data_IF_407499946345
#
_entry.id   IF_407499946345
#
_cell.length_a   1.000
_cell.length_b   1.000
_cell.length_c   1.000
_cell.angle_alpha   90.00
_cell.angle_beta   90.00
_cell.angle_gamma   90.00
#
_symmetry.space_group_name_H-M   'P 1'
#
loop_
_entity.id
_entity.type
_entity.pdbx_description
1 polymer ?
#
# COMPACT_ATOMS: atom_id res chain seq x y z
N UNK A 1 31.79 -15.42 8.41
CA UNK A 1 31.48 -15.40 7.13
C UNK A 1 30.35 -14.97 7.47
N UNK A 2 30.03 -13.60 7.14
CA UNK A 2 28.53 -13.01 7.10
C UNK A 2 27.93 -13.44 5.62
N UNK A 3 26.85 -14.24 6.03
CA UNK A 3 25.92 -14.29 5.13
C UNK A 3 24.85 -13.30 5.04
N UNK A 4 25.50 -12.35 4.15
CA UNK A 4 24.47 -11.12 3.61
C UNK A 4 23.27 -11.80 2.78
N UNK A 5 22.11 -12.18 3.85
CA UNK A 5 20.77 -11.79 3.37
C UNK A 5 20.54 -10.73 2.90
N UNK A 6 20.96 -10.85 1.32
CA UNK A 6 20.39 -10.11 -0.01
C UNK A 6 19.28 -10.32 0.01
N UNK A 7 18.24 -9.91 0.74
CA UNK A 7 16.83 -9.78 1.00
C UNK A 7 16.87 -9.02 -0.57
N UNK A 8 16.93 -9.87 -2.06
CA UNK A 8 16.44 -9.64 -3.79
C UNK A 8 14.98 -9.07 -3.06
N UNK A 9 15.04 -7.98 -3.43
CA UNK A 9 13.62 -7.36 -3.21
C UNK A 9 12.52 -7.87 -3.75
N UNK A 10 11.80 -8.88 -3.46
CA UNK A 10 11.19 -9.53 -4.48
C UNK A 10 10.25 -8.42 -5.05
N UNK A 11 10.37 -8.23 -5.71
CA UNK A 11 8.80 -7.51 -6.82
C UNK A 11 7.63 -7.98 -6.33
N UNK A 12 6.67 -7.15 -5.77
CA UNK A 12 5.82 -7.38 -5.28
C UNK A 12 4.53 -7.35 -6.22
N UNK A 13 3.72 -8.09 -6.96
CA UNK A 13 2.48 -7.68 -7.61
C UNK A 13 1.72 -6.55 -6.59
N UNK A 14 2.06 -5.19 -6.38
CA UNK A 14 1.19 -4.28 -5.86
C UNK A 14 0.02 -3.42 -6.80
N UNK A 15 0.62 -3.82 -8.07
CA UNK A 15 -0.21 -2.83 -9.21
C UNK A 15 -0.97 -3.87 -10.15
N UNK A 16 -2.38 -4.32 -10.01
CA UNK A 16 -3.29 -5.60 -10.52
C UNK A 16 -3.49 -4.83 -12.21
N UNK A 17 -3.05 -5.42 -13.23
CA UNK A 17 -3.77 -4.99 -14.42
C UNK A 17 -5.20 -6.03 -14.79
N UNK A 18 -5.95 -5.07 -14.98
CA UNK A 18 -6.87 -5.48 -15.38
C UNK A 18 -7.28 -6.40 -17.11
N UNK A 19 -6.23 -5.91 -17.46
CA UNK A 19 -5.73 -6.17 -18.98
C UNK A 19 -5.77 -7.29 -19.25
N UNK A 20 -6.17 -8.39 -20.29
CA UNK A 20 -6.28 -9.47 -20.45
C UNK A 20 -4.69 -9.72 -21.49
N UNK A 21 -4.16 -10.40 -21.25
CA UNK A 21 -2.91 -10.71 -21.64
C UNK A 21 -3.09 -12.30 -22.27
N UNK A 22 -2.71 -12.46 -23.91
CA UNK A 22 -2.64 -13.41 -24.84
C UNK A 22 -2.09 -14.34 -24.27
N UNK A 23 -2.66 -15.46 -24.03
CA UNK A 23 -2.14 -17.30 -23.56
C UNK A 23 -0.95 -17.32 -24.27
N UNK A 24 -0.83 -17.04 -25.32
CA UNK A 24 0.35 -17.67 -26.07
C UNK A 24 1.94 -16.68 -25.70
N UNK A 25 1.35 -15.96 -24.85
CA UNK A 25 2.57 -14.93 -24.48
C UNK A 25 3.20 -15.24 -23.41
N UNK A 26 2.70 -15.74 -22.52
CA UNK A 26 2.85 -16.42 -21.29
C UNK A 26 3.12 -17.50 -20.96
N UNK A 27 4.69 -17.77 -20.38
CA UNK A 27 5.10 -19.02 -20.23
C UNK A 27 5.35 -19.71 -18.75
N UNK A 28 4.90 -18.74 -17.39
CA UNK A 28 4.67 -19.49 -16.37
C UNK A 28 3.87 -18.63 -15.56
N UNK A 29 3.63 -18.77 -14.30
CA UNK A 29 2.53 -18.53 -13.15
C UNK A 29 3.50 -18.31 -12.15
N UNK A 30 3.26 -17.47 -11.08
CA UNK A 30 3.73 -17.02 -9.32
C UNK A 30 2.59 -16.62 -8.71
N UNK A 31 2.24 -17.32 -7.82
CA UNK A 31 0.95 -16.89 -6.81
C UNK A 31 1.85 -15.64 -5.94
N UNK A 32 1.43 -14.97 -5.91
CA UNK A 32 1.90 -13.59 -4.98
C UNK A 32 0.49 -13.25 -3.82
N UNK A 33 1.11 -13.73 -2.29
CA UNK A 33 -0.29 -12.77 -1.81
C UNK A 33 1.02 -11.78 -0.79
N UNK A 34 0.71 -10.49 -1.40
CA UNK A 34 1.54 -9.82 -0.61
C UNK A 34 1.01 -8.55 0.36
N UNK A 35 1.51 -7.75 1.18
CA UNK A 35 0.63 -6.79 1.66
C UNK A 35 1.24 -5.35 0.33
N UNK A 36 -0.14 -4.83 0.82
CA UNK A 36 -0.39 -3.55 0.10
C UNK A 36 -0.54 -2.35 0.64
N UNK A 37 0.28 -1.51 -0.14
CA UNK A 37 0.63 -0.26 0.86
C UNK A 37 -0.75 0.39 0.97
N UNK A 38 -1.17 0.88 2.14
CA UNK A 38 -2.29 1.22 2.71
C UNK A 38 -2.70 2.44 3.65
N UNK A 39 -3.02 3.46 3.95
CA UNK A 39 -3.63 4.28 5.18
C UNK A 39 -4.70 3.79 5.52
N UNK A 40 -4.75 3.31 7.14
CA UNK A 40 -5.92 3.16 8.20
C UNK A 40 -6.42 4.26 8.53
N UNK A 41 -7.35 4.90 8.11
CA UNK A 41 -8.33 5.71 9.17
C UNK A 41 -8.90 4.93 10.12
N UNK A 42 -9.16 5.66 11.39
CA UNK A 42 -10.18 5.09 12.16
C UNK A 42 -10.74 6.20 11.99
N UNK A 43 -12.48 6.27 12.36
CA UNK A 43 -13.22 7.35 12.47
C UNK A 43 -13.36 7.60 13.76
N UNK A 44 -14.14 8.26 13.76
CA UNK A 44 -14.49 8.54 15.59
C UNK A 44 -15.59 7.80 16.55
N UNK A 45 -16.13 7.04 15.41
CA UNK A 45 -17.06 5.69 16.17
C UNK A 45 -16.06 4.33 15.57
N UNK A 46 -14.77 4.22 15.51
CA UNK A 46 -14.10 3.33 15.86
C UNK A 46 -14.07 2.74 14.24
N UNK A 47 -15.04 2.89 13.35
CA UNK A 47 -14.37 2.12 12.13
C UNK A 47 -13.78 2.46 11.54
N UNK A 48 -12.95 1.03 10.61
CA UNK A 48 -11.42 1.26 10.25
C UNK A 48 -11.81 1.03 8.77
N UNK A 49 -10.89 1.78 7.92
CA UNK A 49 -11.46 2.13 6.61
C UNK A 49 -9.34 2.18 6.06
N UNK A 50 -9.54 1.01 5.53
CA UNK A 50 -7.86 0.89 4.35
C UNK A 50 -7.82 1.79 2.94
N UNK A 51 -7.34 2.31 2.55
CA UNK A 51 -7.13 3.16 1.60
C UNK A 51 -5.85 3.66 1.10
N UNK A 52 -5.87 3.72 -0.39
CA UNK A 52 -4.50 3.74 -1.31
C UNK A 52 -4.03 5.52 -0.78
N UNK A 53 -2.31 5.36 -0.28
CA UNK A 53 -2.10 6.41 -0.41
C UNK A 53 -1.92 7.47 -1.32
N UNK A 54 -1.93 7.08 -2.42
CA UNK A 54 -1.67 7.99 -3.92
C UNK A 54 -2.92 8.78 -4.39
N UNK A 55 -4.02 8.57 -3.23
CA UNK A 55 -5.74 9.34 -3.30
C UNK A 55 -5.34 10.48 -3.19
N UNK A 56 -6.05 11.60 -3.50
CA UNK A 56 -5.44 13.34 -3.41
C UNK A 56 -6.17 13.74 -2.00
N UNK A 57 -6.96 13.03 -2.18
CA UNK A 57 -8.40 13.04 -0.49
C UNK A 57 -8.11 12.28 0.53
N UNK A 58 -6.87 11.78 0.26
CA UNK A 58 -6.20 10.54 1.25
C UNK A 58 -4.95 11.50 1.94
N UNK A 59 -4.20 11.91 0.61
CA UNK A 59 -3.08 12.89 1.38
C UNK A 59 -3.32 14.44 1.85
N UNK A 60 -4.85 14.92 1.31
CA UNK A 60 -5.06 16.07 2.11
C UNK A 60 -5.82 15.63 3.15
N UNK A 61 -6.71 14.43 3.64
CA UNK A 61 -7.06 14.01 4.86
C UNK A 61 -5.85 13.71 6.14
N UNK A 62 -5.13 13.32 5.86
CA UNK A 62 -3.68 12.77 6.32
C UNK A 62 -3.03 14.23 6.53
N UNK A 63 -2.89 14.92 5.91
CA UNK A 63 -2.27 16.31 6.09
C UNK A 63 -3.18 16.96 7.53
N UNK A 64 -4.46 17.18 7.11
CA UNK A 64 -5.47 17.94 7.83
C UNK A 64 -5.55 17.32 9.53
N UNK A 65 -4.86 15.86 9.34
CA UNK A 65 -5.27 14.93 10.59
C UNK A 65 -4.03 15.67 11.48
N UNK A 66 -2.77 15.59 10.82
CA UNK A 66 -1.19 15.92 11.25
C UNK A 66 -1.38 17.32 11.71
N UNK A 67 -2.13 18.69 11.03
CA UNK A 67 -2.15 19.39 11.50
C UNK A 67 -2.77 19.84 12.81
N UNK A 68 -3.86 19.44 13.00
CA UNK A 68 -5.02 19.01 13.97
C UNK A 68 -4.08 18.66 15.55
N UNK A 69 -3.24 17.52 15.17
CA UNK A 69 -2.70 16.95 16.40
C UNK A 69 -1.28 17.73 16.56
N UNK A 70 -0.56 18.39 16.19
CA UNK A 70 0.34 19.39 15.78
C UNK A 70 -0.41 21.01 17.07
N UNK A 71 -1.41 20.90 16.55
CA UNK A 71 -2.24 22.43 17.34
C UNK A 71 -1.91 22.11 18.29
N UNK A 72 -2.46 20.09 19.15
CA UNK A 72 -3.41 20.16 20.55
C UNK A 72 -1.99 20.08 21.08
N UNK A 73 -0.77 19.93 20.76
CA UNK A 73 0.57 19.50 21.48
C UNK A 73 0.94 20.84 21.74
N UNK A 74 0.53 21.96 21.60
CA UNK A 74 0.92 23.14 21.89
C UNK A 74 -0.12 24.03 22.61
#
# INVERSE_FOLDING_TARGET
>A
GSVASQSMRRLSCVNLSAEKVDIRRIISYEKQKVPVEAVMFVTTNGIRICVHPDQKWVQTAMKRIDRRRASKRK
#
